data_IF_570934073148
#
_entry.id   IF_570934073148
#
_cell.length_a   1.000
_cell.length_b   1.000
_cell.length_c   1.000
_cell.angle_alpha   90.00
_cell.angle_beta   90.00
_cell.angle_gamma   90.00
#
_symmetry.space_group_name_H-M   'P 1'
#
loop_
_entity.id
_entity.type
_entity.pdbx_description
1 polymer ?
#
# COMPACT_ATOMS: atom_id res chain seq x y z
N UNK A 1 -7.42 9.56 -4.96
CA UNK A 1 -7.46 8.40 -3.83
C UNK A 1 -6.56 7.18 -3.62
N UNK A 2 -6.18 7.03 -2.67
CA UNK A 2 -4.87 5.80 -2.36
C UNK A 2 -5.65 4.78 -1.27
N UNK A 3 -5.29 3.44 -2.10
CA UNK A 3 -5.82 2.34 -0.78
C UNK A 3 -4.90 1.29 -0.65
N UNK A 4 -4.96 0.94 0.55
CA UNK A 4 -4.03 -0.33 0.56
C UNK A 4 -5.11 -1.26 1.28
N UNK A 5 -4.53 -2.92 0.23
CA UNK A 5 -5.60 -4.17 0.71
C UNK A 5 -5.19 -5.18 0.61
N UNK A 6 -5.27 -5.88 1.21
CA UNK A 6 -4.72 -7.24 0.93
C UNK A 6 -5.38 -8.65 0.58
N UNK A 7 -5.04 -9.70 -0.06
CA UNK A 7 -5.61 -10.33 -0.36
C UNK A 7 -5.01 -11.93 0.90
N UNK A 8 -6.51 -12.30 0.68
CA UNK A 8 -6.61 -13.36 1.48
C UNK A 8 -5.63 -14.58 1.89
N UNK A 9 -4.81 -15.38 2.28
CA UNK A 9 -4.50 -16.55 2.48
C UNK A 9 -5.16 -17.88 2.16
N UNK A 10 -4.20 -18.14 0.97
CA UNK A 10 -4.87 -19.93 0.70
C UNK A 10 -6.00 -20.59 1.61
N UNK A 11 -5.25 -20.99 2.96
CA UNK A 11 -6.24 -21.65 3.70
C UNK A 11 -7.60 -20.69 4.32
N UNK A 12 -7.99 -19.63 3.86
CA UNK A 12 -9.20 -18.97 3.77
C UNK A 12 -9.95 -19.63 2.53
N UNK A 13 -9.71 -20.16 1.91
CA UNK A 13 -10.97 -20.95 1.03
C UNK A 13 -10.91 -19.95 -0.50
N UNK A 14 -10.88 -20.76 -1.43
CA UNK A 14 -10.97 -20.02 -2.86
C UNK A 14 -12.01 -19.17 -2.87
N UNK A 15 -13.23 -19.63 -2.45
CA UNK A 15 -14.53 -18.42 -1.93
C UNK A 15 -14.13 -17.03 -1.76
N UNK A 16 -13.56 -16.92 -0.51
CA UNK A 16 -13.02 -15.23 -0.12
C UNK A 16 -11.84 -14.72 -0.95
N UNK A 17 -11.47 -15.56 -1.51
CA UNK A 17 -10.55 -14.83 -2.87
C UNK A 17 -10.77 -14.54 -3.94
N UNK A 18 -12.05 -15.11 -4.37
CA UNK A 18 -12.89 -14.70 -5.34
C UNK A 18 -13.82 -13.44 -5.20
N UNK A 19 -14.17 -13.52 -3.68
CA UNK A 19 -14.92 -11.88 -3.31
C UNK A 19 -14.24 -10.80 -3.13
N UNK A 20 -12.21 -11.12 -2.72
CA UNK A 20 -11.53 -10.22 -2.63
C UNK A 20 -10.96 -9.58 -4.13
N UNK A 21 -11.19 -10.26 -5.10
CA UNK A 21 -10.71 -10.00 -5.89
C UNK A 21 -11.69 -9.23 -6.85
N UNK A 22 -12.72 -9.53 -6.76
CA UNK A 22 -13.82 -8.77 -7.80
C UNK A 22 -13.82 -7.21 -6.40
N UNK A 23 -13.74 -7.52 -5.53
CA UNK A 23 -13.89 -6.42 -4.12
C UNK A 23 -12.60 -5.35 -5.02
N UNK A 24 -11.12 -6.12 -5.83
CA UNK A 24 -10.40 -5.05 -5.82
C UNK A 24 -10.90 -4.72 -6.88
N UNK A 25 -11.11 -5.43 -8.33
CA UNK A 25 -11.69 -5.28 -9.46
C UNK A 25 -12.55 -3.81 -9.28
N UNK A 26 -13.56 -3.78 -8.28
CA UNK A 26 -14.39 -2.96 -8.14
C UNK A 26 -14.13 -1.22 -7.65
N UNK A 27 -12.89 -1.68 -7.01
CA UNK A 27 -12.34 -0.79 -6.14
C UNK A 27 -11.62 0.29 -6.82
N UNK A 28 -10.89 -0.68 -7.83
CA UNK A 28 -9.80 0.14 -8.47
C UNK A 28 -10.26 1.36 -9.90
N UNK A 29 -11.66 1.17 -9.71
CA UNK A 29 -12.22 2.57 -10.58
C UNK A 29 -12.87 3.30 -9.85
N UNK A 30 -12.40 3.23 -8.44
CA UNK A 30 -12.43 5.02 -7.76
C UNK A 30 -11.73 5.09 -6.89
N UNK A 31 -10.06 4.69 -7.21
CA UNK A 31 -8.65 5.12 -6.60
C UNK A 31 -7.81 5.41 -7.75
N UNK A 32 -6.74 6.28 -7.37
CA UNK A 32 -5.75 6.61 -7.96
C UNK A 32 -4.99 5.77 -8.38
N UNK A 33 -4.65 5.21 -6.99
CA UNK A 33 -3.63 3.78 -6.73
C UNK A 33 -3.89 2.53 -5.71
N UNK A 34 -3.96 1.68 -6.29
CA UNK A 34 -4.60 0.44 -5.36
C UNK A 34 -3.16 -0.16 -5.08
N UNK A 35 -2.64 -0.29 -4.02
CA UNK A 35 -1.48 -1.04 -3.53
C UNK A 35 -1.96 -2.47 -2.96
N UNK A 36 -1.78 -3.50 -3.27
CA UNK A 36 -2.49 -4.76 -3.27
C UNK A 36 -1.42 -5.55 -2.27
N UNK A 37 -1.64 -6.22 -1.12
CA UNK A 37 -0.59 -6.83 -0.52
C UNK A 37 -1.43 -8.63 -0.73
N UNK A 38 -0.63 -9.58 -1.63
CA UNK A 38 -0.45 -10.81 -1.31
C UNK A 38 -0.32 -11.59 -0.04
N UNK A 39 -1.46 -12.07 1.06
CA UNK A 39 -1.36 -12.63 2.15
C UNK A 39 -0.22 -13.93 2.17
N UNK A 40 -0.45 -14.54 1.22
CA UNK A 40 -0.05 -15.97 0.45
C UNK A 40 1.69 -15.80 0.24
N UNK A 41 1.87 -14.52 -0.36
CA UNK A 41 3.00 -14.13 -0.77
C UNK A 41 4.49 -14.10 0.91
N UNK A 42 3.65 -13.43 1.83
CA UNK A 42 4.06 -13.66 3.27
C UNK A 42 4.85 -14.52 3.80
N UNK A 43 4.18 -16.16 3.29
CA UNK A 43 4.79 -17.33 4.02
C UNK A 43 5.74 -17.46 3.32
N UNK A 44 5.83 -17.19 1.83
CA UNK A 44 7.66 -17.33 1.25
C UNK A 44 8.61 -16.99 1.71
N UNK A 45 9.73 -18.41 1.98
CA UNK A 45 10.83 -18.21 2.05
C UNK A 45 11.43 -17.95 3.75
N UNK A 46 9.82 -18.36 4.39
CA UNK A 46 10.26 -18.87 5.63
C UNK A 46 10.68 -19.54 6.25
N UNK A 47 11.61 -19.81 7.22
CA UNK A 47 12.24 -21.41 7.65
C UNK A 47 11.72 -22.15 8.18
N UNK A 48 10.56 -21.51 8.98
CA UNK A 48 9.61 -22.36 9.81
C UNK A 48 7.92 -21.95 9.34
N UNK A 49 7.13 -23.12 8.97
CA UNK A 49 5.75 -22.59 8.82
C UNK A 49 5.04 -21.71 10.26
N UNK A 50 4.38 -20.60 10.41
CA UNK A 50 4.17 -19.82 11.01
C UNK A 50 2.69 -20.86 11.47
N UNK A 51 2.08 -20.21 13.00
CA UNK A 51 1.09 -20.77 13.17
C UNK A 51 -0.50 -19.29 12.69
N UNK A 52 -1.14 -19.79 12.49
CA UNK A 52 -2.41 -19.20 12.04
C UNK A 52 -2.43 -17.58 12.47
N UNK A 53 -2.16 -18.00 13.70
CA UNK A 53 -1.74 -16.40 14.24
C UNK A 53 -0.93 -15.41 14.07
N UNK A 54 0.60 -16.20 13.92
CA UNK A 54 1.47 -15.55 13.50
C UNK A 54 1.35 -15.15 11.58
N UNK A 55 0.82 -15.85 11.04
CA UNK A 55 0.38 -15.11 10.19
C UNK A 55 -0.57 -14.09 9.82
N UNK A 56 -1.58 -13.88 10.34
CA UNK A 56 -2.36 -12.74 10.80
C UNK A 56 -1.73 -11.57 10.73
N UNK A 57 -0.77 -11.43 11.87
CA UNK A 57 0.30 -10.82 12.45
C UNK A 57 1.12 -10.35 11.52
N UNK A 58 1.85 -11.27 10.76
CA UNK A 58 2.83 -10.97 9.53
C UNK A 58 1.76 -9.95 8.90
N UNK A 59 0.99 -10.26 8.66
CA UNK A 59 0.08 -9.46 7.48
C UNK A 59 -0.35 -8.23 7.84
N UNK A 60 -0.58 -7.85 8.83
CA UNK A 60 -1.06 -6.58 10.01
C UNK A 60 0.34 -5.83 9.73
N UNK A 61 1.70 -6.61 10.49
CA UNK A 61 2.49 -5.99 10.46
C UNK A 61 3.25 -5.27 8.91
N UNK A 62 3.04 -6.00 8.07
CA UNK A 62 3.30 -5.70 6.67
C UNK A 62 2.33 -4.17 6.02
N UNK A 63 0.81 -4.70 6.44
CA UNK A 63 0.20 -3.23 6.34
C UNK A 63 0.18 -2.23 6.80
N UNK A 64 0.66 -2.28 8.07
CA UNK A 64 0.95 -1.17 8.93
C UNK A 64 2.20 -0.69 8.41
N UNK A 65 3.25 -1.15 8.39
CA UNK A 65 4.27 -0.84 7.62
C UNK A 65 4.59 -0.21 6.57
N UNK A 66 4.16 -0.84 5.29
CA UNK A 66 3.17 -0.36 4.19
C UNK A 66 3.00 1.27 4.46
N UNK A 67 1.88 1.34 5.19
CA UNK A 67 0.63 2.41 5.61
C UNK A 67 1.55 3.83 6.00
N UNK A 68 2.58 3.12 7.03
CA UNK A 68 3.70 3.74 8.26
C UNK A 68 4.88 4.93 7.04
N UNK A 69 5.59 3.81 5.78
CA UNK A 69 6.30 4.12 5.32
C UNK A 69 6.01 5.25 4.51
N UNK A 70 4.80 5.35 3.95
CA UNK A 70 4.21 6.46 3.03
C UNK A 70 4.24 7.99 3.74
N UNK A 71 3.66 7.35 5.23
CA UNK A 71 3.09 8.57 6.27
C UNK A 71 4.45 9.23 6.05
N UNK A 72 5.23 8.51 7.10
CA UNK A 72 6.73 8.93 7.24
C UNK A 72 8.02 9.57 6.46
N UNK A 73 7.44 9.22 5.14
CA UNK A 73 8.06 10.14 3.86
C UNK A 73 7.79 11.48 4.16
N UNK A 74 6.57 11.85 4.45
CA UNK A 74 5.82 13.55 4.56
C UNK A 74 5.81 13.81 5.97
N UNK A 75 5.67 13.34 6.78
CA UNK A 75 5.91 13.57 8.85
C UNK A 75 7.06 13.48 9.22
N UNK A 76 8.07 12.80 8.88
CA UNK A 76 9.63 12.88 9.54
C UNK A 76 10.85 13.00 8.72
N UNK A 77 11.18 13.71 9.66
CA UNK A 77 12.70 15.07 9.58
C UNK A 77 13.59 14.30 9.03
N UNK A 78 14.32 13.76 7.58
CA UNK A 78 15.16 13.47 6.97
C UNK A 78 15.75 14.30 6.27
N UNK A 79 17.26 13.49 5.55
CA UNK A 79 18.09 14.52 4.92
C UNK A 79 17.05 15.29 3.72
N UNK A 80 16.22 14.05 3.15
CA UNK A 80 15.49 14.78 1.69
C UNK A 80 14.01 13.92 2.18
N UNK A 81 13.24 14.71 2.57
CA UNK A 81 12.11 15.20 2.47
C UNK A 81 11.38 15.30 1.44
N UNK A 82 10.04 14.28 1.29
CA UNK A 82 8.92 14.47 0.49
C UNK A 82 7.88 15.41 0.72
N UNK A 83 7.62 15.94 0.20
CA UNK A 83 6.38 16.93 -0.12
C UNK A 83 5.13 15.81 -0.63
N UNK A 84 3.87 16.54 -0.54
CA UNK A 84 2.43 15.93 -0.49
C UNK A 84 2.21 15.84 -1.76
N UNK A 85 2.89 16.68 -2.58
CA UNK A 85 3.05 16.75 -4.16
C UNK A 85 3.19 15.70 -5.12
N UNK A 86 5.12 15.89 -4.17
CA UNK A 86 5.58 14.62 -4.98
C UNK A 86 4.83 13.70 -4.67
N UNK A 87 4.54 12.63 -3.64
CA UNK A 87 3.93 11.61 -3.64
C UNK A 87 2.58 11.10 -4.10
N UNK A 88 1.89 12.87 -4.53
CA UNK A 88 0.47 12.41 -5.52
C UNK A 88 1.15 12.37 -6.73
N UNK A 89 1.93 12.91 -7.34
CA UNK A 89 2.37 12.66 -8.87
C UNK A 89 2.98 11.22 -9.00
N UNK A 90 3.51 10.75 -8.23
CA UNK A 90 3.58 9.55 -8.88
C UNK A 90 2.89 8.36 -8.40
N UNK A 91 1.84 8.64 -7.86
CA UNK A 91 0.75 7.89 -7.16
C UNK A 91 -0.65 8.07 -8.26
N UNK A 92 -0.77 9.31 -8.55
CA UNK A 92 -1.78 9.49 -9.04
C UNK A 92 -2.36 8.87 -10.75
N UNK A 93 -3.19 8.34 -10.64
CA UNK A 93 -3.25 7.54 -11.81
C UNK A 93 -2.72 6.28 -12.15
N UNK A 94 -1.59 5.97 -11.30
CA UNK A 94 -0.94 4.85 -11.21
C UNK A 94 -1.44 3.16 -11.40
N UNK A 95 -2.95 3.13 -10.82
CA UNK A 95 -3.44 1.89 -11.01
C UNK A 95 -2.97 0.76 -9.64
N UNK A 96 -2.72 -0.43 -10.24
CA UNK A 96 -1.69 -1.28 -9.52
C UNK A 96 -0.89 -0.93 -9.17
N UNK A 97 -0.60 -1.40 -7.61
CA UNK A 97 1.01 -1.24 -7.52
C UNK A 97 1.23 -1.89 -6.34
N UNK A 98 2.50 -2.49 -6.71
CA UNK A 98 3.19 -3.24 -5.48
C UNK A 98 4.17 -2.88 -4.91
N UNK A 99 4.62 -3.04 -3.74
CA UNK A 99 5.09 -2.84 -2.34
C UNK A 99 5.52 -3.20 -2.27
N UNK A 100 7.10 -3.57 -1.93
CA UNK A 100 8.25 -4.24 -1.24
C UNK A 100 9.07 -3.67 0.00
N UNK A 101 9.71 -4.59 0.56
CA UNK A 101 10.29 -4.20 1.82
C UNK A 101 11.71 -4.83 1.97
N UNK A 102 12.61 -4.72 2.30
CA UNK A 102 14.26 -4.77 1.78
C UNK A 102 14.51 -4.60 3.06
N UNK A 103 15.66 -5.06 4.07
CA UNK A 103 16.11 -4.87 4.94
C UNK A 103 17.41 -5.20 4.90
N UNK A 104 18.91 -5.00 5.44
CA UNK A 104 19.98 -4.67 5.49
C UNK A 104 20.92 -4.69 6.81
N UNK A 105 21.57 -5.13 6.77
CA UNK A 105 22.85 -4.75 7.98
C UNK A 105 24.15 -4.59 7.72
N UNK A 106 25.38 -4.11 8.54
CA UNK A 106 26.40 -4.17 8.72
C UNK A 106 26.95 -3.54 7.11
N UNK A 107 28.34 -4.09 7.07
CA UNK A 107 29.05 -3.21 5.72
C UNK A 107 28.56 -3.02 4.62
N UNK A 108 27.22 -4.26 4.32
CA UNK A 108 26.97 -4.26 2.53
C UNK A 108 25.17 -4.25 2.92
N UNK A 109 24.77 -3.29 3.95
CA UNK A 109 23.18 -2.85 4.01
C UNK A 109 22.67 -2.43 3.51
N UNK A 110 23.11 -1.82 2.52
CA UNK A 110 22.48 -1.12 1.25
C UNK A 110 22.11 -1.84 0.20
N UNK A 111 23.06 -2.52 -0.04
CA UNK A 111 23.19 -3.91 -1.55
C UNK A 111 22.32 -4.83 -0.44
N UNK A 112 22.37 -5.56 0.58
CA UNK A 112 21.75 -6.42 0.93
C UNK A 112 19.78 -6.07 1.21
N UNK A 113 20.05 -5.21 1.53
CA UNK A 113 18.79 -4.17 1.58
C UNK A 113 17.77 -3.93 0.21
N UNK A 114 18.55 -3.43 -0.79
CA UNK A 114 17.93 -3.35 -2.55
C UNK A 114 18.15 -4.69 -2.93
N UNK A 115 18.71 -5.73 -2.70
CA UNK A 115 18.75 -7.19 -3.06
C UNK A 115 17.38 -7.76 -2.21
N UNK A 116 16.58 -7.77 -1.61
CA UNK A 116 16.00 -8.09 -0.67
C UNK A 116 14.35 -7.37 -1.46
N UNK A 117 15.16 -6.20 -1.13
CA UNK A 117 13.38 -5.31 -2.22
C UNK A 117 13.19 -5.85 -4.02
N UNK A 118 14.47 -5.94 -4.20
CA UNK A 118 14.00 -6.74 -5.98
C UNK A 118 13.57 -8.01 -5.64
N UNK A 119 14.14 -9.24 -5.27
CA UNK A 119 13.68 -10.19 -4.82
C UNK A 119 12.67 -10.48 -3.93
N UNK A 120 11.91 -9.65 -3.70
CA UNK A 120 10.79 -9.80 -2.20
C UNK A 120 9.36 -10.51 -3.28
N UNK A 121 8.83 -11.03 -2.11
CA UNK A 121 8.23 -12.26 -2.63
C UNK A 121 6.82 -11.55 -2.88
N UNK A 122 6.51 -10.15 -2.25
CA UNK A 122 5.52 -9.13 -2.24
C UNK A 122 4.96 -8.60 -3.82
N UNK A 123 6.56 -8.67 -5.00
CA UNK A 123 6.23 -8.02 -6.00
C UNK A 123 5.61 -9.44 -6.52
N UNK A 124 4.15 -9.08 -7.00
CA UNK A 124 3.42 -10.09 -7.82
C UNK A 124 4.14 -9.96 -9.09
N UNK A 125 4.27 -8.92 -9.57
CA UNK A 125 5.26 -8.46 -10.76
C UNK A 125 6.95 -8.29 -10.73
N UNK A 126 7.25 -8.30 -11.24
CA UNK A 126 9.07 -8.20 -11.16
C UNK A 126 9.01 -6.49 -11.02
N UNK A 127 9.95 -5.30 -10.40
CA UNK A 127 10.05 -4.06 -10.25
C UNK A 127 10.33 -3.73 -11.79
N UNK A 128 10.91 -4.42 -12.49
CA UNK A 128 11.30 -4.08 -14.02
C UNK A 128 10.46 -3.65 -15.13
N UNK A 129 9.05 -3.66 -15.13
CA UNK A 129 8.02 -3.53 -15.61
C UNK A 129 7.16 -2.20 -15.02
N UNK A 130 8.20 -1.57 -13.83
CA UNK A 130 7.41 0.14 -13.02
C UNK A 130 7.92 0.77 -13.67
N UNK A 131 7.04 2.04 -14.14
CA UNK A 131 8.00 3.41 -14.36
C UNK A 131 7.30 4.02 -13.68
N UNK A 132 6.88 3.88 -12.12
CA UNK A 132 6.93 4.71 -11.19
C UNK A 132 7.45 4.42 -10.38
N UNK A 133 8.68 4.78 -9.39
CA UNK A 133 8.86 4.41 -8.26
C UNK A 133 8.68 5.30 -7.14
N UNK A 134 8.25 5.25 -5.67
CA UNK A 134 8.58 5.81 -4.89
C UNK A 134 9.39 4.91 -3.44
N UNK A 135 10.51 5.44 -3.06
CA UNK A 135 11.56 4.97 -2.33
C UNK A 135 11.61 5.67 -1.21
N UNK A 136 11.47 4.82 -0.09
CA UNK A 136 11.74 4.94 1.19
C UNK A 136 12.70 4.39 2.13
N UNK A 137 13.52 5.16 1.84
CA UNK A 137 14.96 4.50 3.25
C UNK A 137 15.20 5.15 4.82
N UNK A 138 14.74 4.13 5.36
CA UNK A 138 15.19 4.62 7.03
C UNK A 138 16.23 3.74 7.68
N UNK A 139 16.78 4.66 7.94
CA UNK A 139 18.08 4.31 8.28
C UNK A 139 18.40 5.06 9.58
N UNK A 140 19.44 4.92 10.48
CA UNK A 140 20.27 5.33 11.19
C UNK A 140 20.74 6.70 10.73
N UNK A 141 21.70 8.17 11.01
CA UNK A 141 22.23 8.89 11.22
C UNK A 141 23.67 8.47 10.69
N UNK A 142 24.03 7.57 11.27
CA UNK A 142 25.78 7.27 10.40
C UNK A 142 26.04 6.87 8.78
N UNK A 143 24.53 6.59 8.65
CA UNK A 143 24.98 6.35 7.11
C UNK A 143 25.39 6.79 6.41
N UNK A 144 26.29 6.36 5.43
CA UNK A 144 27.21 7.71 3.73
C UNK A 144 26.36 7.48 3.29
N UNK A 145 26.03 8.79 2.41
CA UNK A 145 25.69 8.97 1.22
C UNK A 145 25.74 8.14 0.14
N UNK A 146 27.26 7.71 -0.08
CA UNK A 146 27.43 6.41 -0.99
C UNK A 146 26.64 4.84 -0.64
N UNK A 147 25.91 4.89 0.40
CA UNK A 147 24.98 3.78 0.57
C UNK A 147 23.54 3.84 0.12
N UNK A 148 23.02 5.32 -0.05
CA UNK A 148 21.87 5.61 -0.28
C UNK A 148 21.84 5.69 -1.77
N UNK A 149 23.25 6.32 -2.32
CA UNK A 149 23.30 6.22 -3.79
C UNK A 149 23.28 4.88 -4.46
N UNK A 150 24.05 3.62 -3.38
CA UNK A 150 24.05 2.22 -3.95
C UNK A 150 22.77 1.56 -4.01
N UNK A 151 21.98 1.66 -2.83
CA UNK A 151 20.68 1.02 -2.69
C UNK A 151 19.83 1.96 -4.31
N UNK A 152 19.75 3.27 -4.05
CA UNK A 152 19.06 3.61 -5.25
C UNK A 152 19.09 3.27 -6.75
N UNK A 153 20.62 3.08 -6.84
CA UNK A 153 20.83 2.84 -8.14
C UNK A 153 20.71 1.70 -8.33
N UNK A 154 20.85 0.30 -7.49
CA UNK A 154 20.27 -1.06 -7.44
C UNK A 154 18.84 -1.45 -8.08
N UNK A 155 18.29 -0.47 -7.05
CA UNK A 155 16.66 -0.65 -7.58
C UNK A 155 16.28 0.04 -8.78
N UNK A 156 16.53 1.31 -9.10
CA UNK A 156 16.35 2.05 -10.27
C UNK A 156 16.81 1.72 -11.72
N UNK A 157 17.49 0.65 -11.61
CA UNK A 157 18.37 0.14 -12.52
C UNK A 157 17.97 -1.37 -13.19
N UNK A 158 16.67 -1.54 -12.12
CA UNK A 158 16.26 -3.15 -12.37
C UNK A 158 14.97 -2.59 -12.74
N UNK A 159 14.29 -1.31 -12.85
CA UNK A 159 13.03 -0.85 -13.03
C UNK A 159 13.44 -1.02 -14.46
N UNK A 160 12.28 0.02 -15.31
CA UNK A 160 11.77 0.17 -17.33
C UNK A 160 12.59 1.87 -17.25
N UNK A 161 13.62 1.48 -18.17
CA UNK A 161 14.23 2.61 -18.78
C UNK A 161 14.02 3.90 -19.03
N UNK A 162 12.76 4.05 -18.94
CA UNK A 162 11.84 5.38 -18.49
C UNK A 162 11.42 5.66 -17.05
N UNK A 163 12.11 4.88 -15.78
CA UNK A 163 11.14 4.98 -14.69
C UNK A 163 11.38 6.27 -14.19
N UNK A 164 10.25 7.15 -13.55
CA UNK A 164 10.50 8.34 -12.96
C UNK A 164 10.56 8.04 -11.27
N UNK A 165 11.27 7.90 -10.73
CA UNK A 165 11.31 7.54 -9.10
C UNK A 165 11.61 9.03 -8.34
N UNK A 166 11.13 8.89 -7.58
CA UNK A 166 10.99 9.79 -6.04
C UNK A 166 11.52 9.23 -5.00
N UNK A 167 12.47 9.65 -4.26
CA UNK A 167 12.96 8.83 -2.90
C UNK A 167 13.55 10.01 -1.75
N UNK A 168 12.87 9.29 -0.36
CA UNK A 168 13.03 10.05 0.54
C UNK A 168 13.86 9.17 1.72
N UNK A 169 14.36 9.95 2.85
CA UNK A 169 14.82 9.62 3.90
C UNK A 169 14.39 9.82 4.83
N UNK A 170 14.02 8.66 5.90
CA UNK A 170 13.74 9.07 7.42
C UNK A 170 14.86 8.17 8.20
N UNK A 171 15.06 8.91 9.59
CA UNK A 171 15.34 8.32 10.85
C UNK A 171 15.56 7.55 11.76
N UNK A 172 15.93 6.98 12.41
CA UNK A 172 15.51 5.66 13.34
C UNK A 172 16.88 5.75 14.59
N UNK A 173 16.31 6.33 15.58
CA UNK A 173 17.26 6.41 16.64
C UNK A 173 17.67 4.93 16.86
N UNK A 174 16.65 3.94 16.90
CA UNK A 174 17.13 2.66 17.54
C UNK A 174 17.32 1.35 16.33
N UNK A 175 17.90 2.31 14.93
CA UNK A 175 18.77 1.33 13.77
C UNK A 175 19.80 1.32 14.10
N UNK A 176 20.77 0.44 14.81
CA UNK A 176 22.32 0.65 14.78
C UNK A 176 22.63 0.14 13.85
N UNK A 177 23.22 0.89 12.68
CA UNK A 177 23.54 0.12 11.26
C UNK A 177 23.18 -0.60 10.33
N UNK A 178 22.13 -0.43 9.96
CA UNK A 178 20.85 -1.03 9.53
C UNK A 178 20.02 -0.06 8.59
N UNK A 179 19.73 -0.73 7.08
CA UNK A 179 19.01 0.03 6.73
C UNK A 179 17.90 -1.06 6.38
N UNK A 180 16.56 -0.07 6.11
CA UNK A 180 15.15 -0.96 5.71
C UNK A 180 14.74 -0.16 4.25
N UNK A 181 14.60 -0.61 3.80
CA UNK A 181 14.43 0.25 2.28
C UNK A 181 12.61 -0.25 1.71
N UNK A 182 11.86 0.66 1.64
CA UNK A 182 10.11 0.36 1.47
C UNK A 182 9.81 0.77 -0.49
N UNK A 183 9.62 0.44 -1.11
CA UNK A 183 9.37 0.70 -2.81
C UNK A 183 8.00 0.16 -2.43
N UNK A 184 7.42 1.34 -3.29
CA UNK A 184 6.45 1.27 -4.05
C UNK A 184 6.21 1.60 -5.22
N UNK A 185 6.34 0.13 -6.07
CA UNK A 185 6.29 0.17 -7.47
C UNK A 185 4.69 0.10 -8.40
N UNK A 186 4.92 0.84 -9.30
CA UNK A 186 3.60 1.08 -10.41
C UNK A 186 4.07 1.30 -11.44
N UNK A 187 2.45 1.55 -12.33
CA UNK A 187 2.63 2.29 -13.81
C UNK A 187 3.03 1.18 -14.51
N UNK A 188 2.74 0.11 -14.04
CA UNK A 188 2.75 -1.14 -15.07
C UNK A 188 1.98 -1.44 -16.20
N UNK A 189 2.67 -1.08 -17.31
CA UNK A 189 1.80 -1.37 -18.73
C UNK A 189 0.29 -0.44 -19.12
N UNK A 190 -0.69 -0.77 -19.67
CA UNK A 190 -1.74 -0.58 -20.56
C UNK A 190 -2.59 -0.17 -19.19
N UNK A 191 -2.44 -0.30 -17.84
CA UNK A 191 -3.16 -0.17 -17.10
C UNK A 191 -3.30 1.28 -16.01
N UNK A 192 -2.25 2.49 -16.84
CA UNK A 192 -2.18 3.58 -16.62
C UNK A 192 -3.77 4.31 -17.28
N UNK A 193 -4.82 4.24 -16.73
CA UNK A 193 -5.85 5.31 -16.96
C UNK A 193 -5.82 6.03 -16.75
N UNK A 194 -5.15 6.84 -17.77
CA UNK A 194 -5.30 8.82 -17.99
C UNK A 194 -6.25 8.96 -16.80
N UNK A 195 -6.40 9.53 -16.09
CA UNK A 195 -7.19 10.36 -15.08
C UNK A 195 -7.90 11.56 -16.23
N UNK A 196 -9.06 11.19 -16.62
CA UNK A 196 -9.82 12.56 -17.13
C UNK A 196 -9.60 13.25 -16.62
N UNK A 197 -9.72 15.03 -16.95
CA UNK A 197 -10.01 16.19 -17.19
C UNK A 197 -11.55 15.62 -16.26
N UNK A 198 -11.01 16.82 -15.44
CA UNK A 198 -12.26 16.70 -14.14
C UNK A 198 -13.49 17.12 -15.18
N UNK A 199 -14.58 15.40 -15.00
CA UNK A 199 -15.85 15.52 -15.24
C UNK A 199 -16.15 15.17 -14.18
N UNK A 200 -17.37 16.27 -13.53
CA UNK A 200 -18.61 15.92 -12.97
C UNK A 200 -18.44 14.59 -11.65
N UNK A 201 -18.18 15.19 -10.39
CA UNK A 201 -18.90 14.27 -9.24
C UNK A 201 -20.11 14.19 -9.06
N UNK A 202 -20.72 12.96 -9.96
CA UNK A 202 -21.83 12.27 -9.85
C UNK A 202 -22.10 11.81 -8.21
N UNK A 203 -22.65 12.71 -7.51
CA UNK A 203 -22.95 12.43 -6.02
C UNK A 203 -23.43 10.86 -6.26
N UNK A 204 -22.98 10.18 -4.84
CA UNK A 204 -23.29 9.10 -4.61
C UNK A 204 -24.25 9.07 -3.30
N UNK A 205 -25.60 8.84 -3.49
CA UNK A 205 -26.92 9.14 -3.09
C UNK A 205 -26.51 8.07 -2.29
N UNK A 206 -26.17 8.00 -1.04
CA UNK A 206 -26.11 7.55 -0.17
C UNK A 206 -27.45 6.86 0.70
N UNK A 207 -27.60 6.08 0.91
CA UNK A 207 -29.40 5.68 1.61
C UNK A 207 -29.64 6.02 3.11
N UNK A 208 -28.06 6.27 3.83
CA UNK A 208 -27.75 6.03 4.89
C UNK A 208 -27.75 7.53 5.69
N UNK A 209 -27.42 8.55 4.67
CA UNK A 209 -27.26 10.12 5.19
C UNK A 209 -28.57 10.81 4.62
N UNK A 210 -29.63 10.30 6.61
CA UNK A 210 -31.25 11.40 6.73
C UNK A 210 -30.45 12.66 5.70
N UNK A 211 -31.59 12.75 4.92
CA UNK A 211 -31.63 14.50 4.17
C UNK A 211 -32.62 15.33 5.46
N UNK A 212 -32.01 16.67 5.92
CA UNK A 212 -32.68 17.13 7.01
C UNK A 212 -33.78 17.44 6.80
N UNK A 213 -34.57 17.78 5.45
CA UNK A 213 -35.22 18.16 4.94
C UNK A 213 -36.79 17.47 4.58
N UNK A 214 -36.53 16.16 4.73
CA UNK A 214 -37.38 14.88 4.68
C UNK A 214 -38.39 14.66 5.77
N UNK A 215 -38.75 15.63 6.29
CA UNK A 215 -39.95 15.59 6.96
C UNK A 215 -41.07 14.81 6.67
N UNK A 216 -41.27 13.65 6.64
CA UNK A 216 -42.04 12.75 6.64
C UNK A 216 -42.52 12.07 7.74
N UNK A 217 -43.99 12.07 8.32
CA UNK A 217 -44.57 11.83 9.28
C UNK A 217 -44.60 10.70 9.07
N UNK A 218 -43.99 10.54 10.20
CA UNK A 218 -43.94 8.40 10.56
C UNK A 218 -45.34 8.80 11.94
N UNK A 219 -46.33 8.60 11.72
CA UNK A 219 -47.26 8.35 11.97
C UNK A 219 -46.98 7.67 13.81
N UNK A 220 -47.39 7.57 14.77
CA UNK A 220 -47.35 6.78 16.20
C UNK A 220 -48.17 5.31 15.57
N UNK A 221 -48.58 5.28 14.86
CA UNK A 221 -49.27 3.80 14.30
C UNK A 221 -48.72 3.01 14.23
N UNK A 222 -47.05 3.21 13.12
CA UNK A 222 -46.18 1.82 13.08
C UNK A 222 -45.68 1.54 14.03
N UNK A 223 -44.83 2.34 15.37
CA UNK A 223 -44.36 1.95 16.56
C UNK A 223 -45.11 0.59 17.51
N UNK A 224 -46.42 1.59 17.25
CA UNK A 224 -47.73 0.20 18.12
C UNK A 224 -47.76 -0.98 17.42
N UNK A 225 -47.22 -0.83 15.90
CA UNK A 225 -48.00 -2.42 15.29
C UNK A 225 -46.26 -3.07 15.44
N UNK A 226 -44.99 -2.83 15.86
CA UNK A 226 -43.60 -3.07 15.76
C UNK A 226 -43.83 -3.19 17.76
N UNK A 227 -43.99 -2.61 18.71
CA UNK A 227 -44.64 -3.16 19.79
C UNK A 227 -45.53 -4.18 19.78
N UNK A 228 -46.32 -4.45 19.35
CA UNK A 228 -47.14 -6.03 19.22
C UNK A 228 -47.08 -7.06 18.71
N UNK A 229 -45.94 -7.06 17.52
CA UNK A 229 -44.93 -8.27 17.23
C UNK A 229 -44.41 -9.00 18.44
N UNK A 230 -43.24 -7.90 19.10
CA UNK A 230 -42.52 -8.23 20.26
C UNK A 230 -42.93 -8.88 21.41
N UNK A 231 -44.51 -8.78 21.84
CA UNK A 231 -45.08 -9.64 22.89
C UNK A 231 -45.76 -10.48 22.62
N UNK A 232 -45.31 -11.19 21.56
CA UNK A 232 -45.75 -12.82 21.51
C UNK A 232 -44.75 -13.88 21.69
#
# INVERSE_FOLDING_TARGET
>A
KRQVVTKPFAFEREQKMQQAERGIEELKKYVDSLIVIPNERLLDGLEKQPTMLESFSLADDILKTGVKSISDLITEDGYINLDFADVSTIMKGAGYAHMAIGHGSGKDKAAEAAKAVISSPLLETSISGARRLLINITMSEDIMASDVDTATKMITDTAADDVEFIFGTAFKEDMNDEMTITVIAAGYGDDVSVAGEDEDVIPIDNPLIDNPNDKKDTSDDDLDEILRMLEK
#
